data_IF_108521401502
#
_entry.id   IF_108521401502
#
_cell.length_a   1.000
_cell.length_b   1.000
_cell.length_c   1.000
_cell.angle_alpha   90.00
_cell.angle_beta   90.00
_cell.angle_gamma   90.00
#
_symmetry.space_group_name_H-M   'P 1'
#
loop_
_entity.id
_entity.type
_entity.pdbx_description
1 polymer ?
#
# COMPACT_ATOMS: atom_id res chain seq x y z
N UNK A 1 9.27 4.15 2.28
CA UNK A 1 9.37 4.77 0.53
C UNK A 1 8.67 6.12 0.43
N UNK A 2 9.14 6.81 0.11
CA UNK A 2 8.93 8.25 -0.27
C UNK A 2 7.68 7.46 -1.20
N UNK A 3 6.27 8.61 -1.42
CA UNK A 3 5.10 8.24 -2.34
C UNK A 3 6.04 8.63 -3.48
N UNK A 4 5.63 7.26 -4.57
CA UNK A 4 6.27 7.27 -5.80
C UNK A 4 5.18 8.92 -6.89
N UNK A 5 5.80 9.72 -6.58
CA UNK A 5 5.35 10.56 -7.61
C UNK A 5 5.52 10.27 -9.04
N UNK A 6 4.48 9.88 -9.51
CA UNK A 6 3.97 9.82 -11.34
C UNK A 6 3.09 10.86 -11.72
N UNK A 7 3.79 11.37 -13.15
CA UNK A 7 3.34 12.53 -14.06
C UNK A 7 1.63 11.78 -14.56
N UNK A 8 1.03 12.62 -14.76
CA UNK A 8 -0.21 12.02 -15.19
C UNK A 8 -0.30 11.54 -16.34
N UNK A 9 0.72 11.68 -17.51
CA UNK A 9 0.39 10.29 -18.49
C UNK A 9 1.39 9.13 -18.31
N UNK A 10 2.15 9.06 -16.88
CA UNK A 10 2.06 7.73 -16.42
C UNK A 10 1.14 7.18 -15.60
N UNK A 11 0.74 7.79 -15.05
CA UNK A 11 -0.46 7.38 -14.12
C UNK A 11 -1.83 6.95 -15.01
N UNK A 12 -2.11 7.78 -16.30
CA UNK A 12 -3.64 7.01 -16.81
C UNK A 12 -2.81 6.38 -17.92
N UNK A 13 -1.47 5.85 -17.79
CA UNK A 13 -0.99 4.76 -18.46
C UNK A 13 -0.69 3.29 -17.67
N UNK A 14 -0.81 3.45 -16.37
CA UNK A 14 -0.88 2.47 -15.39
C UNK A 14 -2.15 2.35 -14.98
N UNK A 15 -3.14 2.86 -15.17
CA UNK A 15 -4.59 3.44 -14.63
C UNK A 15 -4.70 1.84 -15.85
N UNK A 16 -4.63 2.24 -16.96
CA UNK A 16 -5.09 1.72 -17.90
C UNK A 16 -4.65 -0.06 -18.32
N UNK A 17 -3.34 0.49 -17.97
CA UNK A 17 -2.71 -1.52 -17.61
C UNK A 17 -3.30 -2.07 -16.57
N UNK A 18 -3.35 -1.55 -15.33
CA UNK A 18 -4.50 -1.73 -14.35
C UNK A 18 -5.73 -2.48 -14.99
N UNK A 19 -6.37 -1.79 -15.72
CA UNK A 19 -7.96 -1.87 -16.41
C UNK A 19 -8.04 -3.26 -17.32
N UNK A 20 -7.27 -2.89 -18.16
CA UNK A 20 -6.58 -4.29 -19.09
C UNK A 20 -6.77 -5.41 -18.87
N UNK A 21 -5.86 -5.46 -17.21
CA UNK A 21 -5.00 -6.81 -16.92
C UNK A 21 -6.43 -7.26 -16.23
N UNK A 22 -7.52 -6.37 -15.81
CA UNK A 22 -8.22 -7.00 -14.96
C UNK A 22 -9.50 -7.96 -15.90
N UNK A 23 -9.75 -7.89 -16.54
CA UNK A 23 -10.58 -8.17 -17.63
C UNK A 23 -10.31 -9.76 -18.33
N UNK A 24 -8.23 -9.33 -18.43
CA UNK A 24 -7.72 -10.51 -19.55
C UNK A 24 -7.25 -11.60 -18.74
N UNK A 25 -6.67 -11.31 -17.38
CA UNK A 25 -5.75 -11.82 -16.68
C UNK A 25 -4.47 -12.54 -17.18
N UNK A 26 -4.26 -11.65 -18.29
CA UNK A 26 -3.25 -12.07 -19.41
C UNK A 26 -2.11 -10.86 -19.47
N UNK A 27 -0.65 -11.32 -20.07
CA UNK A 27 -0.14 -9.54 -20.11
C UNK A 27 -0.71 -8.78 -21.19
N UNK A 28 -0.63 -7.67 -20.87
CA UNK A 28 -0.97 -6.97 -21.96
C UNK A 28 -0.20 -6.13 -22.69
N UNK A 29 -0.50 -5.84 -23.98
CA UNK A 29 0.45 -5.60 -25.04
C UNK A 29 0.14 -3.74 -25.09
N UNK A 30 1.40 -3.34 -25.65
CA UNK A 30 1.91 -1.76 -25.25
C UNK A 30 0.64 -0.89 -26.23
N UNK A 31 0.83 -1.69 -27.61
CA UNK A 31 -0.55 -1.25 -28.80
C UNK A 31 -1.47 -1.29 -27.89
N UNK A 32 -2.29 -2.53 -27.52
CA UNK A 32 -3.83 -2.11 -26.65
C UNK A 32 -3.59 -0.89 -26.01
N UNK A 33 -3.05 -0.79 -24.74
CA UNK A 33 -2.88 0.42 -23.77
C UNK A 33 -3.06 1.41 -24.94
N UNK A 34 -2.08 1.68 -25.94
CA UNK A 34 -1.72 2.68 -26.63
C UNK A 34 -2.96 3.46 -28.06
N UNK A 35 -3.99 2.55 -28.18
CA UNK A 35 -5.35 2.30 -28.57
C UNK A 35 -6.22 3.20 -27.83
N UNK A 36 -5.91 2.14 -26.50
CA UNK A 36 -7.45 2.65 -25.75
C UNK A 36 -7.02 4.60 -25.09
N UNK A 37 -6.28 4.88 -24.80
CA UNK A 37 -5.85 5.82 -24.51
C UNK A 37 -5.48 7.48 -25.28
N UNK A 38 -5.45 6.81 -26.55
CA UNK A 38 -4.80 7.35 -27.63
C UNK A 38 -3.90 8.11 -27.76
N UNK A 39 -3.11 7.23 -27.37
CA UNK A 39 -1.25 7.34 -27.76
C UNK A 39 -0.35 6.53 -28.64
N UNK A 40 0.85 7.20 -28.99
CA UNK A 40 1.46 6.33 -29.79
C UNK A 40 2.04 5.03 -28.58
N UNK A 41 2.20 3.97 -29.55
CA UNK A 41 2.97 2.74 -28.92
C UNK A 41 4.54 2.63 -28.48
N UNK A 42 4.97 3.85 -29.31
CA UNK A 42 6.23 3.95 -28.67
C UNK A 42 6.28 4.48 -27.67
N UNK A 43 5.20 5.72 -27.50
CA UNK A 43 5.13 6.47 -26.38
C UNK A 43 5.13 5.77 -24.99
N UNK A 44 3.74 5.00 -25.56
CA UNK A 44 3.61 3.75 -24.05
C UNK A 44 4.94 3.08 -23.67
N UNK A 45 5.84 2.29 -24.73
CA UNK A 45 6.79 1.67 -24.75
C UNK A 45 7.85 2.23 -23.59
N UNK A 46 8.00 3.53 -23.55
CA UNK A 46 8.99 4.31 -23.13
C UNK A 46 8.81 4.45 -22.05
N UNK A 47 7.15 5.46 -21.54
CA UNK A 47 6.27 4.77 -20.53
C UNK A 47 6.24 3.76 -19.68
N UNK A 48 6.01 2.71 -20.30
CA UNK A 48 6.60 1.49 -19.54
C UNK A 48 8.05 0.86 -18.77
N UNK A 49 8.83 1.37 -19.97
CA UNK A 49 10.54 1.49 -19.11
C UNK A 49 10.80 2.15 -18.12
N UNK A 50 10.11 3.00 -17.97
CA UNK A 50 10.07 4.36 -16.67
C UNK A 50 9.52 3.66 -15.79
N UNK A 51 8.09 3.14 -15.50
CA UNK A 51 7.54 2.71 -14.58
C UNK A 51 8.32 0.92 -14.38
N UNK A 52 8.60 0.14 -15.26
CA UNK A 52 9.30 -1.08 -14.79
C UNK A 52 10.99 -0.44 -13.86
N UNK A 53 11.14 0.30 -14.17
CA UNK A 53 12.59 1.20 -13.52
C UNK A 53 11.93 1.44 -12.12
N UNK A 54 10.49 1.88 -12.22
CA UNK A 54 10.09 1.92 -10.28
C UNK A 54 9.03 1.30 -9.64
N UNK A 55 8.99 -0.34 -10.35
CA UNK A 55 8.66 -1.72 -10.10
C UNK A 55 7.68 -1.48 -10.01
N UNK A 56 6.76 -0.65 -10.96
CA UNK A 56 5.39 -1.01 -10.91
C UNK A 56 5.03 -1.36 -11.92
N UNK A 57 5.44 -1.95 -13.08
CA UNK A 57 5.31 -2.75 -14.26
C UNK A 57 6.29 -3.60 -14.32
N UNK A 58 5.88 -5.06 -14.29
CA UNK A 58 6.41 -6.38 -15.06
C UNK A 58 6.83 -6.62 -16.71
N UNK A 59 8.00 -6.38 -17.33
CA UNK A 59 7.79 -6.69 -19.00
C UNK A 59 7.84 -8.29 -18.94
N UNK A 60 6.78 -8.83 -19.90
CA UNK A 60 6.83 -10.42 -20.23
C UNK A 60 7.70 -10.39 -21.46
N UNK A 61 8.51 -11.09 -21.40
CA UNK A 61 8.74 -11.97 -23.05
C UNK A 61 8.09 -12.50 -24.19
N UNK A 62 8.49 -12.65 -25.41
CA UNK A 62 7.49 -13.40 -26.31
C UNK A 62 6.80 -12.67 -26.93
N UNK A 63 6.29 -13.68 -27.95
CA UNK A 63 4.62 -13.26 -28.77
C UNK A 63 3.59 -13.04 -28.36
N UNK A 64 3.35 -13.70 -26.97
CA UNK A 64 1.95 -13.22 -25.78
C UNK A 64 2.52 -12.53 -25.01
N UNK A 65 3.71 -11.83 -25.49
CA UNK A 65 4.61 -11.12 -24.23
C UNK A 65 3.43 -9.64 -24.39
N UNK A 66 4.06 -8.55 -23.05
CA UNK A 66 3.49 -7.40 -22.42
C UNK A 66 4.00 -6.86 -21.59
N UNK A 67 2.94 -6.40 -20.89
CA UNK A 67 3.09 -5.67 -19.62
C UNK A 67 2.24 -6.49 -18.27
N UNK A 68 2.85 -6.77 -16.94
CA UNK A 68 1.84 -7.01 -16.15
C UNK A 68 1.98 -5.69 -15.15
N UNK A 69 0.87 -5.45 -14.13
CA UNK A 69 0.93 -4.37 -12.92
C UNK A 69 1.56 -5.25 -11.83
N UNK A 70 2.47 -4.86 -11.19
CA UNK A 70 3.36 -5.28 -9.82
C UNK A 70 2.04 -4.62 -8.79
N UNK A 71 2.29 -5.52 -7.74
CA UNK A 71 1.65 -5.15 -6.53
C UNK A 71 1.80 -3.60 -5.85
N UNK A 72 2.74 -2.67 -6.10
CA UNK A 72 3.35 -1.63 -6.00
C UNK A 72 2.52 -0.57 -7.19
N UNK A 73 1.92 -1.05 -8.00
CA UNK A 73 0.87 -0.69 -9.04
C UNK A 73 -0.17 0.03 -8.23
N UNK A 74 -0.79 -0.66 -7.82
CA UNK A 74 -2.11 -0.81 -7.22
C UNK A 74 -2.10 0.01 -6.43
N UNK A 75 -0.87 0.20 -5.09
CA UNK A 75 -0.43 0.95 -4.11
C UNK A 75 -0.21 2.42 -4.68
N UNK A 76 0.20 2.35 -5.68
CA UNK A 76 0.64 4.06 -6.27
C UNK A 76 -0.73 4.84 -7.00
N UNK A 77 -1.61 3.85 -7.30
CA UNK A 77 -2.73 4.28 -7.85
C UNK A 77 -3.29 4.75 -6.83
N UNK A 78 -4.11 3.76 -5.61
CA UNK A 78 -4.56 4.32 -4.49
C UNK A 78 -4.55 5.52 -3.94
N UNK A 79 -2.84 5.51 -3.61
CA UNK A 79 -2.00 6.59 -2.82
C UNK A 79 -2.88 8.02 -3.21
N UNK A 80 -2.54 8.21 -4.66
CA UNK A 80 -3.00 9.25 -5.59
C UNK A 80 -4.23 10.08 -5.52
N UNK A 81 -5.43 8.79 -5.09
CA UNK A 81 -6.69 9.01 -5.09
C UNK A 81 -7.48 9.63 -3.70
N UNK A 82 -5.72 9.48 -2.77
CA UNK A 82 -6.88 10.04 -1.49
C UNK A 82 -5.99 11.73 -1.73
N UNK A 83 -7.12 12.57 -1.87
CA UNK A 83 -6.95 13.79 -1.46
C UNK A 83 -6.67 14.24 0.01
N UNK A 84 -7.50 13.92 0.98
CA UNK A 84 -7.30 13.59 2.41
C UNK A 84 -7.22 11.95 2.79
N UNK A 85 -6.42 11.79 3.25
CA UNK A 85 -6.08 10.13 3.89
C UNK A 85 -6.83 10.57 5.16
N UNK A 86 -8.27 9.37 5.23
CA UNK A 86 -9.06 9.05 6.48
C UNK A 86 -8.30 9.00 7.81
N UNK A 87 -7.79 9.58 9.09
CA UNK A 87 -7.14 9.27 9.58
C UNK A 87 -7.77 7.77 10.14
N UNK A 88 -7.04 7.21 10.74
CA UNK A 88 -7.19 5.70 11.70
C UNK A 88 -6.58 6.24 13.22
N UNK A 89 -7.77 6.40 13.82
CA UNK A 89 -7.19 6.94 15.44
C UNK A 89 -5.76 5.56 15.82
N UNK A 90 -5.09 5.89 16.96
CA UNK A 90 -3.87 5.83 17.72
C UNK A 90 -4.26 6.04 19.64
N UNK A 91 -3.92 4.64 19.74
CA UNK A 91 -4.10 5.00 21.25
C UNK A 91 -2.42 4.13 21.42
N UNK A 92 -2.01 4.50 22.73
CA UNK A 92 -0.81 4.52 23.13
C UNK A 92 -0.84 4.42 24.99
N UNK A 93 -0.63 2.91 25.57
CA UNK A 93 -0.77 2.90 26.98
C UNK A 93 -2.27 3.59 27.56
N UNK A 94 -3.17 3.39 26.40
CA UNK A 94 -4.98 3.86 27.43
C UNK A 94 -5.04 5.62 26.39
N UNK A 95 -3.91 6.26 25.78
CA UNK A 95 -4.35 7.47 25.88
C UNK A 95 -4.57 7.86 24.44
N UNK A 96 -5.15 8.39 23.57
CA UNK A 96 -5.45 8.81 22.46
C UNK A 96 -4.31 9.63 21.60
N UNK A 97 -4.07 9.14 21.08
CA UNK A 97 -3.32 10.09 20.41
C UNK A 97 -3.41 10.75 18.83
N UNK A 98 -3.85 12.06 18.64
CA UNK A 98 -4.41 12.41 17.73
C UNK A 98 -3.18 13.04 16.50
N UNK A 99 -2.34 13.31 16.45
CA UNK A 99 -1.34 13.81 15.51
C UNK A 99 -0.36 12.14 14.81
N UNK A 100 -1.03 11.31 14.68
CA UNK A 100 -0.43 10.31 13.79
C UNK A 100 -0.92 9.79 12.94
N UNK A 101 -0.20 9.92 11.47
CA UNK A 101 -1.61 9.09 10.79
C UNK A 101 -0.92 7.82 10.61
N UNK A 102 -1.27 7.18 10.79
CA UNK A 102 -0.83 5.30 10.15
C UNK A 102 -1.22 5.55 8.46
N UNK A 103 -0.49 5.38 7.94
CA UNK A 103 -0.07 5.14 6.36
C UNK A 103 -0.89 3.79 6.12
N UNK A 104 0.29 2.04 6.53
CA UNK A 104 -0.07 1.28 6.71
C UNK A 104 0.03 0.76 7.72
N UNK A 105 -0.87 -1.04 7.73
CA UNK A 105 -0.80 -2.04 8.35
C UNK A 105 -0.65 -3.33 7.41
N UNK A 106 0.26 -3.56 7.97
CA UNK A 106 0.86 -4.80 7.11
C UNK A 106 0.79 -6.34 8.09
N UNK A 107 -0.22 -7.31 7.96
CA UNK A 107 -0.11 -8.29 9.07
C UNK A 107 1.16 -9.45 7.90
N UNK A 108 1.24 -9.87 9.26
CA UNK A 108 2.60 -10.70 9.01
C UNK A 108 2.28 -11.94 9.93
N UNK A 109 2.51 -13.00 10.08
CA UNK A 109 2.59 -14.65 10.60
C UNK A 109 1.28 -14.68 10.96
N UNK A 110 0.55 -14.33 10.17
CA UNK A 110 -1.38 -14.72 10.25
C UNK A 110 -1.26 -16.24 10.83
N UNK A 111 -0.64 -16.96 9.65
CA UNK A 111 -1.41 -18.21 10.33
C UNK A 111 -0.98 -18.94 11.55
N UNK A 112 0.04 -18.07 12.33
CA UNK A 112 0.57 -18.41 13.43
C UNK A 112 0.20 -18.28 14.50
N UNK A 113 -0.86 -18.62 15.42
CA UNK A 113 -2.01 -18.50 16.60
C UNK A 113 -1.50 -17.27 17.75
N UNK A 114 0.37 -17.73 18.40
CA UNK A 114 0.73 -16.40 19.12
C UNK A 114 2.02 -16.12 18.29
N UNK A 115 1.62 -15.85 16.77
CA UNK A 115 2.55 -14.81 16.82
C UNK A 115 2.75 -14.21 15.55
N UNK A 116 1.15 -13.76 15.81
CA UNK A 116 0.76 -12.89 14.81
C UNK A 116 1.19 -11.11 14.79
N UNK A 117 1.78 -10.82 14.12
CA UNK A 117 2.42 -9.78 13.70
C UNK A 117 1.47 -8.47 13.20
N UNK A 118 1.83 -6.96 14.03
CA UNK A 118 1.05 -6.47 12.58
C UNK A 118 2.60 -5.28 12.69
N UNK A 119 3.25 -5.01 11.11
CA UNK A 119 4.18 -3.75 11.22
C UNK A 119 2.93 -2.29 11.10
N UNK A 120 3.45 -1.43 11.34
CA UNK A 120 2.32 -0.32 11.43
C UNK A 120 3.22 0.53 10.55
N UNK A 121 3.08 1.36 9.84
CA UNK A 121 3.69 2.91 9.12
C UNK A 121 3.37 3.67 9.05
N UNK A 122 3.75 5.03 9.61
CA UNK A 122 3.21 6.16 10.00
C UNK A 122 3.86 7.35 9.86
N UNK A 123 3.24 8.28 9.33
CA UNK A 123 3.37 9.70 9.11
C UNK A 123 3.63 10.51 10.59
N UNK A 124 4.94 10.79 11.12
CA UNK A 124 5.28 11.24 12.27
C UNK A 124 6.80 10.25 12.95
N UNK A 125 6.83 10.86 14.23
CA UNK A 125 8.13 10.56 14.73
C UNK A 125 7.25 9.20 15.74
N UNK A 126 7.93 7.88 15.57
CA UNK A 126 7.62 6.85 16.38
C UNK A 126 8.68 6.98 17.53
N UNK A 127 10.02 7.58 18.03
CA UNK A 127 10.34 8.17 19.36
C UNK A 127 10.29 7.94 20.80
N UNK A 128 8.74 8.02 20.81
CA UNK A 128 8.05 8.34 22.15
C UNK A 128 7.71 6.70 22.26
N UNK A 129 7.58 6.21 20.89
CA UNK A 129 7.40 4.47 22.13
C UNK A 129 8.49 3.67 22.07
N UNK A 130 8.05 2.75 22.89
CA UNK A 130 9.08 1.54 23.24
C UNK A 130 8.27 0.24 23.24
N UNK A 131 9.02 -0.58 23.33
CA UNK A 131 8.85 -2.01 23.29
C UNK A 131 8.23 -2.64 24.68
N UNK A 132 7.34 -3.19 24.61
CA UNK A 132 6.31 -3.61 25.78
C UNK A 132 4.95 -2.51 25.79
N UNK A 133 5.00 -1.18 25.42
CA UNK A 133 4.32 -0.55 25.53
C UNK A 133 2.86 -1.06 24.43
N UNK A 134 1.78 -0.62 25.42
CA UNK A 134 0.25 -1.11 24.90
C UNK A 134 -0.19 -0.22 23.93
N UNK A 135 -0.46 -0.83 22.54
CA UNK A 135 -1.28 -0.17 21.72
C UNK A 135 -2.69 -0.40 20.91
N UNK A 136 -3.31 0.46 20.24
CA UNK A 136 -4.33 0.17 19.78
C UNK A 136 -4.26 1.14 18.12
N UNK A 137 -4.58 0.21 17.04
CA UNK A 137 -4.68 1.03 16.35
C UNK A 137 -6.12 0.55 15.79
N UNK A 138 -7.08 1.68 14.84
CA UNK A 138 -8.21 1.57 14.71
C UNK A 138 -9.50 1.82 14.97
N UNK A 139 -9.92 2.15 14.74
CA UNK A 139 -10.86 1.51 13.69
C UNK A 139 -10.83 2.17 12.69
N UNK A 140 -10.04 0.97 11.42
CA UNK A 140 -10.29 0.80 9.77
C UNK A 140 -11.24 1.69 9.01
N UNK A 141 -11.44 2.75 8.17
CA UNK A 141 -12.63 3.17 7.92
C UNK A 141 -13.37 2.39 7.20
N UNK A 142 -13.17 1.32 6.40
CA UNK A 142 -13.65 0.03 5.36
C UNK A 142 -14.15 -0.34 6.01
N UNK A 143 -13.87 -1.20 6.92
CA UNK A 143 -14.00 -2.56 7.98
C UNK A 143 -14.52 -2.51 9.65
N UNK A 144 -13.86 -1.22 9.92
CA UNK A 144 -13.77 -1.05 11.21
C UNK A 144 -13.13 -1.93 12.05
N UNK A 145 -11.76 -2.76 10.97
CA UNK A 145 -10.80 -2.95 11.98
C UNK A 145 -10.36 -2.50 13.12
N UNK A 146 -9.83 -2.93 14.20
CA UNK A 146 -8.99 -2.74 15.20
C UNK A 146 -8.30 -3.72 15.82
N UNK A 147 -6.84 -3.70 16.01
CA UNK A 147 -6.08 -4.70 16.16
C UNK A 147 -5.23 -3.42 17.87
N UNK A 148 -5.01 -4.35 18.82
CA UNK A 148 -4.53 -4.48 20.49
C UNK A 148 -3.69 -4.73 19.97
N UNK A 149 -2.28 -4.37 20.74
CA UNK A 149 -1.32 -5.70 20.89
C UNK A 149 -0.06 -5.12 21.34
N UNK A 150 0.71 -5.34 21.73
CA UNK A 150 2.15 -4.77 22.43
C UNK A 150 3.53 -4.67 21.65
N UNK A 151 4.26 -3.75 21.57
CA UNK A 151 5.08 -3.00 21.08
C UNK A 151 6.24 -3.98 21.40
N UNK A 152 6.54 -5.30 20.21
CA UNK A 152 7.54 -5.78 19.87
C UNK A 152 9.07 -5.46 19.14
N UNK A 153 8.88 -4.08 18.69
CA UNK A 153 10.16 -3.31 17.97
C UNK A 153 9.78 -1.87 17.39
N UNK A 154 10.30 -1.05 17.48
CA UNK A 154 10.33 -0.01 16.58
C UNK A 154 11.34 -0.01 15.49
N UNK A 155 11.01 0.95 14.58
CA UNK A 155 12.15 1.19 13.18
C UNK A 155 12.24 2.50 13.17
N UNK A 156 12.99 3.18 13.97
CA UNK A 156 13.17 4.31 13.80
C UNK A 156 13.53 5.04 11.85
N UNK A 157 14.38 4.29 11.16
CA UNK A 157 14.82 5.08 9.73
C UNK A 157 13.66 5.23 9.17
N UNK A 158 12.27 3.63 9.22
CA UNK A 158 11.43 3.98 8.11
C UNK A 158 10.16 4.21 9.10
N UNK A 159 9.93 4.81 10.33
CA UNK A 159 8.78 5.20 11.19
C UNK A 159 8.10 4.01 11.04
N UNK A 160 8.71 2.72 11.14
CA UNK A 160 8.01 1.72 11.69
C UNK A 160 7.17 1.12 13.24
N UNK A 161 6.42 0.64 13.63
CA UNK A 161 6.19 0.25 14.62
C UNK A 161 5.90 -1.57 14.65
N UNK A 162 6.50 -2.73 15.00
CA UNK A 162 6.62 -3.72 14.86
C UNK A 162 5.57 -4.35 16.06
N UNK A 163 4.39 -4.63 16.39
CA UNK A 163 3.10 -4.93 17.34
C UNK A 163 2.93 -6.76 17.13
N UNK A 164 2.80 -7.17 18.15
CA UNK A 164 2.37 -8.27 18.77
C UNK A 164 1.04 -8.47 18.60
N UNK A 165 0.47 -8.56 17.70
CA UNK A 165 -1.15 -8.61 17.53
C UNK A 165 -1.73 -9.71 19.14
N UNK A 166 -2.56 -9.17 19.83
CA UNK A 166 -3.20 -9.63 20.98
C UNK A 166 -4.59 -9.81 20.34
N UNK A 167 -5.36 -9.11 19.53
CA UNK A 167 -7.18 -8.86 19.32
C UNK A 167 -6.98 -8.41 17.77
N UNK A 168 -7.35 -8.90 17.07
CA UNK A 168 -8.00 -8.38 16.03
C UNK A 168 -9.16 -8.75 15.53
N UNK A 169 -10.40 -7.35 15.82
CA UNK A 169 -11.60 -7.15 16.24
C UNK A 169 -12.31 -6.53 14.48
N UNK A 170 -13.35 -6.91 13.90
CA UNK A 170 -13.72 -6.29 13.01
C UNK A 170 -15.05 -6.69 13.05
N UNK A 171 -16.64 -6.34 12.44
CA UNK A 171 -16.27 -4.66 13.31
C UNK A 171 -16.38 -4.46 14.38
N UNK A 172 -15.46 -3.43 15.25
CA UNK A 172 -15.37 -3.17 16.79
C UNK A 172 -17.01 -1.67 16.19
N UNK A 173 -17.64 -1.62 17.33
CA UNK A 173 -19.05 -0.76 17.24
C UNK A 173 -18.02 0.70 17.71
N UNK A 174 -18.84 1.73 16.68
CA UNK A 174 -17.88 3.13 16.98
C UNK A 174 -18.31 3.48 18.12
#
# INVERSE_FOLDING_TARGET
MSPIELTESQKTTLQELVDLYRESENAVKGEAIAEQIDRNAGTIRNQMQSLKALQLVEGVPGPKGGYKPMVNAYNALDIEEMDEPASIPLSHNGDPIDEQVIQEINLMSVHHPEKCRAELRMQGSVRDFHEDDSITVGPTPKSSLAITGTIDGVVNADNKLIIRAETMEAPVDR
#
